data_IF_468403175647
#
_entry.id   IF_468403175647
#
_cell.length_a   1.000
_cell.length_b   1.000
_cell.length_c   1.000
_cell.angle_alpha   90.00
_cell.angle_beta   90.00
_cell.angle_gamma   90.00
#
_symmetry.space_group_name_H-M   'P 1'
#
loop_
_entity.id
_entity.type
_entity.pdbx_description
1 polymer ?
#
# COMPACT_ATOMS: atom_id res chain seq x y z
N UNK A 1 -11.47 -31.92 48.46
CA UNK A 1 -10.58 -31.97 47.72
C UNK A 1 -10.69 -32.09 45.97
N UNK A 2 -10.25 -31.96 45.18
CA UNK A 2 -10.25 -31.31 43.64
C UNK A 2 -11.22 -30.44 43.25
N UNK A 3 -11.11 -29.08 42.90
CA UNK A 3 -10.20 -28.56 42.17
C UNK A 3 -11.11 -28.43 40.61
N UNK A 4 -11.39 -27.12 40.29
CA UNK A 4 -11.36 -26.22 39.29
C UNK A 4 -10.73 -27.38 37.70
N UNK A 5 -12.16 -27.05 36.03
CA UNK A 5 -11.69 -25.60 35.25
C UNK A 5 -12.52 -25.30 34.62
N UNK A 6 -13.16 -23.65 34.82
CA UNK A 6 -14.32 -23.53 34.07
C UNK A 6 -13.54 -23.47 32.22
N UNK A 7 -13.62 -23.91 31.13
CA UNK A 7 -12.89 -23.40 29.75
C UNK A 7 -14.21 -22.44 29.63
N UNK A 8 -13.46 -21.28 29.71
CA UNK A 8 -14.17 -20.11 28.97
C UNK A 8 -13.34 -20.49 27.55
N UNK A 9 -14.38 -20.53 26.66
CA UNK A 9 -14.09 -20.20 25.10
C UNK A 9 -14.00 -19.01 24.60
N UNK A 10 -13.05 -18.82 24.57
CA UNK A 10 -12.19 -17.25 23.85
C UNK A 10 -12.90 -16.93 22.90
N UNK A 11 -13.77 -16.82 22.18
CA UNK A 11 -14.02 -16.48 20.70
C UNK A 11 -13.52 -15.28 20.78
N UNK A 12 -12.08 -15.48 19.84
CA UNK A 12 -11.50 -14.40 19.05
C UNK A 12 -12.23 -13.95 17.65
N UNK A 13 -12.31 -12.63 17.73
CA UNK A 13 -13.21 -12.29 16.63
C UNK A 13 -12.28 -11.89 16.14
N UNK A 14 -11.33 -12.83 15.13
CA UNK A 14 -10.81 -12.14 13.47
C UNK A 14 -11.25 -10.76 13.71
N UNK A 15 -11.56 -9.34 13.65
CA UNK A 15 -12.01 -8.65 12.93
C UNK A 15 -12.04 -8.80 11.16
N UNK A 16 -12.99 -9.73 10.34
CA UNK A 16 -13.15 -9.47 8.96
C UNK A 16 -13.27 -7.70 8.70
N UNK A 17 -12.17 -7.75 7.79
CA UNK A 17 -12.35 -6.53 7.19
C UNK A 17 -13.50 -7.06 6.40
N UNK A 18 -14.01 -5.77 5.60
CA UNK A 18 -15.56 -5.69 5.33
C UNK A 18 -15.02 -6.07 3.56
N UNK A 19 -15.67 -7.36 3.24
CA UNK A 19 -15.48 -7.90 2.21
C UNK A 19 -15.76 -7.17 0.74
N UNK A 20 -16.18 -5.58 0.66
CA UNK A 20 -16.45 -5.31 -0.16
C UNK A 20 -15.18 -4.35 -0.97
N UNK A 21 -14.06 -4.81 -0.30
CA UNK A 21 -12.68 -4.20 -0.73
C UNK A 21 -11.62 -5.49 -1.06
N UNK A 22 -11.58 -6.32 -1.21
CA UNK A 22 -10.89 -7.97 -0.85
C UNK A 22 -10.33 -7.37 -2.52
N UNK A 23 -9.18 -6.47 -2.49
CA UNK A 23 -8.39 -6.28 -3.91
C UNK A 23 -7.87 -8.06 -3.83
N UNK A 24 -8.14 -8.25 -5.23
CA UNK A 24 -6.82 -9.49 -5.50
C UNK A 24 -5.76 -9.07 -6.13
N UNK A 25 -4.79 -9.82 -5.17
CA UNK A 25 -3.37 -9.52 -5.10
C UNK A 25 -2.72 -8.85 -6.89
N UNK A 26 -3.33 -8.05 -7.64
CA UNK A 26 -3.25 -8.36 -9.02
C UNK A 26 -2.88 -6.64 -9.57
N UNK A 27 -2.27 -6.61 -10.53
CA UNK A 27 -1.67 -5.28 -10.65
C UNK A 27 -3.28 -4.61 -11.34
N UNK A 28 -4.32 -5.37 -11.18
CA UNK A 28 -5.74 -4.78 -11.60
C UNK A 28 -6.51 -4.53 -10.39
N UNK A 29 -5.91 -5.17 -8.95
CA UNK A 29 -6.79 -4.93 -7.76
C UNK A 29 -6.16 -3.93 -7.32
N UNK A 30 -4.69 -3.15 -7.41
CA UNK A 30 -4.22 -2.31 -7.58
C UNK A 30 -4.56 -1.00 -8.10
N UNK A 31 -5.14 -0.97 -9.65
CA UNK A 31 -6.00 0.05 -10.24
C UNK A 31 -7.20 0.15 -9.78
N UNK A 32 -7.98 -1.02 -8.98
CA UNK A 32 -9.19 -0.36 -8.33
C UNK A 32 -9.66 -0.05 -7.52
N UNK A 33 -8.52 -0.29 -6.31
CA UNK A 33 -8.11 0.32 -4.94
C UNK A 33 -7.76 1.87 -5.60
N UNK A 34 -7.13 2.10 -6.30
CA UNK A 34 -6.39 3.58 -6.36
C UNK A 34 -7.81 4.76 -7.45
N UNK A 35 -8.08 3.66 -8.45
CA UNK A 35 -9.55 4.19 -9.15
C UNK A 35 -10.71 4.99 -8.25
N UNK A 36 -10.98 4.11 -7.05
CA UNK A 36 -11.85 4.72 -6.24
C UNK A 36 -11.54 5.56 -5.46
N UNK A 37 -10.47 5.74 -5.15
CA UNK A 37 -9.83 6.97 -4.42
C UNK A 37 -9.53 8.79 -5.42
N UNK A 38 -9.49 8.29 -6.69
CA UNK A 38 -9.49 8.96 -7.37
C UNK A 38 -11.29 9.59 -8.27
N UNK A 39 -11.82 8.61 -7.65
CA UNK A 39 -13.54 8.50 -8.62
C UNK A 39 -13.86 9.68 -7.28
N UNK A 40 -14.06 9.21 -6.02
CA UNK A 40 -14.42 9.62 -4.81
C UNK A 40 -13.55 11.74 -4.84
N UNK A 41 -12.58 11.60 -5.23
CA UNK A 41 -11.51 12.87 -5.35
C UNK A 41 -12.68 13.62 -6.54
N UNK A 42 -12.57 13.20 -7.57
CA UNK A 42 -13.57 13.65 -8.79
C UNK A 42 -14.71 14.39 -8.33
N UNK A 43 -15.48 13.53 -7.47
CA UNK A 43 -16.74 14.03 -6.81
C UNK A 43 -16.93 14.48 -6.14
N UNK A 44 -15.71 15.02 -5.36
CA UNK A 44 -15.56 16.36 -4.07
C UNK A 44 -16.06 15.64 -2.95
N UNK A 45 -16.10 14.38 -2.80
CA UNK A 45 -16.45 13.48 -1.58
C UNK A 45 -14.84 13.38 -0.63
N UNK A 46 -14.69 14.44 -0.23
CA UNK A 46 -13.20 14.89 0.85
C UNK A 46 -12.98 13.77 1.86
N UNK A 47 -14.41 13.43 2.53
CA UNK A 47 -14.32 12.79 4.05
C UNK A 47 -13.63 11.13 3.09
N UNK A 48 -14.75 10.42 1.91
CA UNK A 48 -14.67 9.27 1.23
C UNK A 48 -12.92 9.09 0.43
N UNK A 49 -12.22 10.12 0.38
CA UNK A 49 -11.25 10.24 -0.19
C UNK A 49 -9.82 10.33 1.23
N UNK A 50 -10.22 10.94 1.92
CA UNK A 50 -9.41 10.45 3.27
C UNK A 50 -9.87 9.18 3.76
N UNK A 51 -10.38 8.39 4.12
CA UNK A 51 -10.79 7.05 4.26
C UNK A 51 -10.18 5.89 3.88
N UNK A 52 -10.43 6.33 2.41
CA UNK A 52 -9.93 5.14 1.21
C UNK A 52 -8.49 5.89 1.42
N UNK A 53 -7.54 6.55 1.37
CA UNK A 53 -6.49 6.99 1.36
C UNK A 53 -5.68 6.24 2.67
N UNK A 54 -6.17 6.75 3.85
CA UNK A 54 -5.87 5.83 5.38
C UNK A 54 -5.68 4.46 5.02
N UNK A 55 -6.56 3.85 4.48
CA UNK A 55 -6.19 2.60 4.32
C UNK A 55 -5.24 1.84 3.53
N UNK A 56 -4.56 2.91 2.66
CA UNK A 56 -3.53 2.95 1.86
C UNK A 56 -2.60 2.52 3.02
N UNK A 57 -2.43 2.96 4.38
CA UNK A 57 -1.03 3.06 5.37
C UNK A 57 -1.06 1.00 5.93
N UNK A 58 -0.02 0.94 6.19
CA UNK A 58 0.27 -0.19 6.98
C UNK A 58 0.23 -0.02 8.34
N UNK A 59 -0.65 -0.74 8.61
CA UNK A 59 -1.34 -0.52 9.75
C UNK A 59 -0.15 -1.18 10.90
N UNK A 60 0.81 -2.16 10.47
CA UNK A 60 1.98 -2.64 11.44
C UNK A 60 3.36 -2.15 10.39
N UNK A 61 3.73 -1.22 10.80
CA UNK A 61 4.51 -0.97 9.55
C UNK A 61 6.10 -1.81 10.24
N UNK A 62 6.15 -1.27 11.29
CA UNK A 62 7.37 -2.23 12.23
C UNK A 62 7.70 -3.39 11.80
N UNK A 63 6.14 -4.92 11.97
CA UNK A 63 6.45 -5.90 12.20
C UNK A 63 6.35 -6.17 10.62
N UNK A 64 5.57 -5.50 9.57
CA UNK A 64 5.91 -5.81 7.84
C UNK A 64 7.66 -5.62 7.92
N UNK A 65 7.99 -4.51 7.98
CA UNK A 65 9.17 -4.40 7.73
C UNK A 65 10.32 -5.34 7.97
N UNK A 66 10.50 -5.74 9.26
CA UNK A 66 11.40 -6.31 10.44
C UNK A 66 10.94 -7.90 9.22
N UNK A 67 9.76 -8.43 9.18
CA UNK A 67 9.34 -9.90 8.48
C UNK A 67 9.92 -10.11 6.67
N UNK A 68 9.67 -8.50 6.33
CA UNK A 68 10.45 -8.90 4.79
C UNK A 68 11.60 -8.65 4.51
N UNK A 69 12.68 -7.33 5.70
CA UNK A 69 14.01 -6.99 5.36
C UNK A 69 14.98 -7.66 6.52
N UNK A 70 14.37 -8.39 7.49
CA UNK A 70 14.88 -8.70 8.69
C UNK A 70 15.15 -7.38 9.58
N UNK A 71 15.64 -7.48 11.05
CA UNK A 71 15.45 -6.57 11.99
C UNK A 71 16.01 -5.58 11.49
N UNK A 72 17.41 -5.59 11.38
CA UNK A 72 18.71 -4.23 11.19
C UNK A 72 17.77 -3.14 10.25
N UNK A 73 17.43 -3.67 8.82
CA UNK A 73 17.34 -2.98 7.80
C UNK A 73 15.79 -2.70 7.57
N UNK A 74 14.83 -3.45 8.31
CA UNK A 74 13.28 -3.25 8.81
C UNK A 74 13.34 -2.38 9.47
N UNK A 75 13.92 -2.15 10.42
CA UNK A 75 14.19 -0.89 11.58
C UNK A 75 13.91 0.26 10.65
N UNK A 76 14.91 0.61 10.07
CA UNK A 76 15.58 1.37 9.03
C UNK A 76 14.21 2.01 7.96
N UNK A 77 14.23 0.87 7.45
CA UNK A 77 12.22 1.19 6.62
C UNK A 77 11.28 2.13 7.29
N UNK A 78 10.78 1.17 8.66
CA UNK A 78 9.73 1.38 9.36
C UNK A 78 10.17 3.09 9.59
N UNK A 79 11.29 3.39 10.37
CA UNK A 79 11.49 4.69 10.28
C UNK A 79 11.51 5.62 9.78
N UNK A 80 12.04 5.10 8.30
CA UNK A 80 11.14 6.20 7.06
C UNK A 80 10.05 6.13 7.09
N UNK A 81 9.31 4.98 7.01
CA UNK A 81 8.16 5.02 6.66
C UNK A 81 7.14 5.78 7.81
N UNK A 82 7.26 5.82 9.07
CA UNK A 82 6.62 6.82 9.85
C UNK A 82 6.83 8.26 9.67
N UNK A 83 7.58 8.90 8.63
CA UNK A 83 8.07 10.15 8.14
C UNK A 83 7.31 10.48 6.71
N UNK A 84 6.35 9.52 6.47
CA UNK A 84 5.29 9.61 5.09
C UNK A 84 4.66 10.60 5.56
N UNK A 85 4.31 11.28 4.65
CA UNK A 85 3.24 12.65 4.49
C UNK A 85 1.96 12.40 4.49
N UNK A 86 1.19 11.93 5.45
CA UNK A 86 0.28 11.02 5.23
C UNK A 86 -1.14 11.69 5.03
N UNK A 87 -0.90 13.17 5.50
CA UNK A 87 -2.75 13.89 5.41
C UNK A 87 -2.52 14.64 4.13
N UNK A 88 -1.32 14.67 3.52
CA UNK A 88 -1.04 15.30 2.09
C UNK A 88 -1.10 14.50 1.27
N UNK A 89 -1.23 13.00 1.47
CA UNK A 89 -1.31 11.69 0.29
C UNK A 89 -3.17 11.97 0.06
N UNK A 90 -3.52 12.29 0.80
CA UNK A 90 -5.07 12.59 0.49
C UNK A 90 -5.37 14.24 -0.72
N UNK A 91 -4.89 14.72 0.16
CA UNK A 91 -4.90 16.18 -0.78
C UNK A 91 -4.22 15.97 -1.94
N UNK A 92 -3.12 14.93 -2.18
CA UNK A 92 -2.87 14.67 -3.49
C UNK A 92 -3.30 14.16 -4.59
N UNK A 93 -4.33 13.03 -4.38
CA UNK A 93 -5.78 12.47 -4.71
C UNK A 93 -6.61 13.59 -5.41
N UNK A 94 -6.93 14.36 -4.34
CA UNK A 94 -7.89 15.63 -4.79
C UNK A 94 -7.33 16.42 -5.80
N UNK A 95 -6.13 16.65 -5.65
CA UNK A 95 -5.08 17.26 -6.72
C UNK A 95 -4.99 16.71 -8.05
N UNK A 96 -4.31 15.21 -8.29
CA UNK A 96 -4.93 14.71 -9.14
C UNK A 96 -5.86 14.97 -9.81
N UNK A 97 -7.29 14.80 -9.36
CA UNK A 97 -8.72 14.72 -9.79
C UNK A 97 -9.09 15.99 -10.30
N UNK A 98 -8.60 16.96 -9.47
CA UNK A 98 -8.26 18.25 -10.24
C UNK A 98 -7.78 19.06 -11.15
N UNK A 99 -6.50 18.02 -11.25
CA UNK A 99 -5.54 18.22 -12.61
C UNK A 99 -6.26 17.07 -13.43
N UNK A 100 -7.00 16.99 -13.63
CA UNK A 100 -7.56 15.98 -14.93
C UNK A 100 -6.94 14.36 -15.13
N UNK A 101 -5.83 14.30 -14.35
CA UNK A 101 -5.37 12.84 -14.05
C UNK A 101 -6.36 11.47 -13.63
N UNK A 102 -7.18 11.33 -13.93
CA UNK A 102 -8.00 10.36 -13.95
C UNK A 102 -8.26 8.93 -14.38
N UNK A 103 -7.00 8.78 -15.13
CA UNK A 103 -6.79 7.44 -16.14
C UNK A 103 -5.54 7.03 -14.54
N UNK A 104 -6.33 5.71 -14.32
CA UNK A 104 -5.37 5.30 -13.25
C UNK A 104 -4.62 3.86 -13.84
N UNK A 105 -3.47 3.59 -14.43
CA UNK A 105 -2.60 2.56 -14.28
C UNK A 105 -1.96 1.86 -13.45
N UNK A 106 -1.76 0.42 -13.16
CA UNK A 106 -0.79 -0.23 -12.31
C UNK A 106 -0.05 -1.15 -13.05
N UNK A 107 0.95 -1.62 -12.00
CA UNK A 107 1.98 -2.18 -12.90
C UNK A 107 2.55 -3.37 -11.80
N UNK A 108 2.32 -4.55 -12.04
CA UNK A 108 3.12 -5.60 -10.75
C UNK A 108 5.00 -5.42 -11.12
N UNK A 109 5.81 -5.47 -9.96
CA UNK A 109 6.70 -5.80 -10.20
C UNK A 109 7.77 -6.93 -9.73
N UNK A 110 8.05 -8.08 -10.46
CA UNK A 110 8.33 -9.45 -9.89
C UNK A 110 9.48 -9.59 -9.64
N UNK A 111 10.38 -8.52 -10.30
CA UNK A 111 11.74 -8.99 -10.02
C UNK A 111 12.58 -7.72 -9.80
N UNK A 112 14.26 -7.95 -9.15
CA UNK A 112 14.78 -6.39 -9.50
C UNK A 112 15.11 -6.43 -10.67
N UNK A 113 15.41 -7.40 -11.54
CA UNK A 113 15.56 -7.17 -13.54
C UNK A 113 14.29 -6.59 -14.17
N UNK A 114 13.21 -7.21 -13.83
CA UNK A 114 12.32 -5.81 -14.08
C UNK A 114 12.40 -4.65 -14.39
N UNK A 115 11.98 -4.11 -15.86
CA UNK A 115 12.32 -3.04 -16.79
C UNK A 115 11.41 -1.90 -15.93
N UNK A 116 10.46 -2.26 -15.60
CA UNK A 116 10.00 -1.13 -15.25
C UNK A 116 10.29 -1.09 -13.39
N UNK A 117 11.01 -1.62 -12.61
CA UNK A 117 11.23 -1.11 -11.28
C UNK A 117 12.70 -0.46 -11.79
N UNK A 118 12.28 1.02 -10.36
CA UNK A 118 13.20 1.81 -9.91
C UNK A 118 14.26 1.79 -9.57
N UNK A 119 15.14 2.33 -9.51
CA UNK A 119 16.68 2.07 -8.73
C UNK A 119 16.16 1.55 -7.47
N UNK A 120 15.33 2.65 -6.37
CA UNK A 120 15.21 1.85 -4.99
C UNK A 120 14.67 1.05 -5.09
N UNK A 121 13.47 0.23 -6.34
CA UNK A 121 12.50 -0.86 -5.80
C UNK A 121 13.55 -2.12 -6.22
N UNK A 122 14.65 -2.00 -7.10
CA UNK A 122 15.80 -2.87 -7.22
C UNK A 122 16.59 -2.85 -6.29
N UNK A 123 17.07 -2.44 -5.49
CA UNK A 123 17.28 -2.49 -4.09
C UNK A 123 16.84 -3.00 -3.19
N UNK A 124 15.26 -2.79 -3.02
CA UNK A 124 14.70 -3.10 -2.02
C UNK A 124 14.25 -4.59 -2.54
N UNK A 125 13.95 -5.03 -3.72
CA UNK A 125 13.39 -6.61 -4.16
C UNK A 125 15.11 -7.30 -3.94
N UNK A 126 16.59 -6.82 -4.04
CA UNK A 126 17.71 -7.80 -3.64
C UNK A 126 17.81 -7.95 -2.20
N UNK A 127 17.63 -6.68 -1.16
CA UNK A 127 17.32 -7.23 -0.11
C UNK A 127 16.31 -7.85 0.91
N UNK A 128 15.45 -8.09 0.29
CA UNK A 128 14.26 -8.51 0.89
C UNK A 128 14.43 -10.02 1.41
N UNK A 129 14.13 -10.65 2.33
CA UNK A 129 14.77 -11.75 3.01
C UNK A 129 13.82 -12.42 2.55
N UNK A 130 12.23 -11.92 2.74
CA UNK A 130 10.89 -12.64 2.59
C UNK A 130 10.59 -12.39 1.00
N UNK A 131 10.71 -12.83 0.22
CA UNK A 131 10.05 -11.54 -1.22
C UNK A 131 8.80 -11.42 -0.70
N UNK A 132 7.97 -10.28 -1.59
CA UNK A 132 6.81 -9.77 -1.60
C UNK A 132 7.46 -8.88 -3.25
N UNK A 133 6.19 -8.83 -4.14
CA UNK A 133 5.74 -8.46 -5.04
C UNK A 133 5.80 -6.96 -5.10
N UNK A 134 6.29 -6.08 -5.35
CA UNK A 134 6.30 -4.30 -5.70
C UNK A 134 5.15 -4.13 -6.43
N UNK A 135 5.00 -2.61 -5.91
CA UNK A 135 3.59 -2.67 -7.25
C UNK A 135 3.89 -1.21 -7.14
N UNK A 136 2.95 -0.49 -8.61
CA UNK A 136 3.49 1.25 -8.67
C UNK A 136 2.21 1.76 -9.22
N UNK A 137 1.66 2.50 -9.31
CA UNK A 137 -0.05 3.25 -9.96
C UNK A 137 0.96 4.52 -10.34
N UNK A 138 0.73 5.14 -11.80
CA UNK A 138 0.63 6.22 -12.59
C UNK A 138 -1.03 6.59 -12.86
N UNK A 139 -1.31 7.83 -12.46
CA UNK A 139 -2.16 9.00 -12.83
C UNK A 139 -2.28 9.66 -13.88
N UNK A 140 -2.78 9.70 -14.70
CA UNK A 140 -2.70 10.53 -15.93
C UNK A 140 -3.95 11.46 -16.74
N UNK A 141 -3.62 12.14 -17.49
CA UNK A 141 -4.44 12.78 -18.54
C UNK A 141 -5.59 11.76 -18.95
N UNK A 142 -6.29 11.52 -19.13
CA UNK A 142 -6.68 10.58 -20.40
C UNK A 142 -6.18 10.48 -21.72
N UNK A 143 -5.93 9.37 -22.40
CA UNK A 143 -5.01 9.36 -23.52
C UNK A 143 -3.19 9.65 -23.03
N UNK A 144 -3.36 10.49 -22.21
CA UNK A 144 -1.87 10.64 -22.09
C UNK A 144 -1.08 9.38 -21.18
N UNK A 145 0.38 9.13 -21.49
CA UNK A 145 0.80 7.71 -20.80
C UNK A 145 2.54 8.45 -19.84
N UNK A 146 2.49 9.83 -20.09
CA UNK A 146 3.03 10.42 -18.50
C UNK A 146 1.89 10.76 -17.45
N UNK A 147 2.19 11.02 -16.30
CA UNK A 147 1.38 11.17 -15.02
C UNK A 147 2.32 11.12 -14.23
N UNK A 148 1.96 11.20 -13.20
CA UNK A 148 1.87 11.36 -11.09
C UNK A 148 1.87 9.67 -10.98
N UNK A 149 3.35 9.00 -10.56
CA UNK A 149 3.64 7.96 -9.90
C UNK A 149 3.81 7.54 -8.97
N UNK A 150 2.86 6.82 -8.30
CA UNK A 150 3.15 6.78 -6.73
C UNK A 150 3.84 5.01 -6.66
N UNK A 151 4.72 5.55 -5.58
CA UNK A 151 5.73 4.15 -5.55
C UNK A 151 5.89 4.56 -4.14
N UNK A 152 6.10 2.78 -3.44
CA UNK A 152 6.03 1.81 -3.89
C UNK A 152 4.35 0.99 -2.98
N UNK A 153 3.72 0.14 -3.74
CA UNK A 153 2.80 -0.34 -2.88
C UNK A 153 3.18 -2.08 -2.45
N UNK A 154 2.27 -2.51 -1.60
CA UNK A 154 2.52 -4.01 -1.61
C UNK A 154 1.07 -4.60 -0.94
N UNK A 155 1.12 -5.76 -1.06
CA UNK A 155 -0.26 -6.65 -1.05
C UNK A 155 -0.19 -7.17 0.47
N UNK A 156 -0.84 -6.65 1.99
CA UNK A 156 -0.42 -6.83 2.69
C UNK A 156 -1.78 -7.27 3.41
N UNK A 157 -2.24 -8.55 5.00
CA UNK A 157 -3.24 -8.33 5.45
C UNK A 157 -4.69 -8.27 4.52
N UNK A 158 -4.22 -8.96 2.86
CA UNK A 158 -5.62 -8.82 2.21
C UNK A 158 -6.14 -7.36 1.59
N UNK A 159 -4.98 -6.45 1.98
CA UNK A 159 -5.37 -5.22 1.37
C UNK A 159 -4.35 -4.18 0.51
N UNK A 160 -4.00 -3.97 -1.04
CA UNK A 160 -2.65 -3.15 -1.10
C UNK A 160 -2.55 -2.04 -0.08
N UNK A 161 -1.37 -1.88 -0.15
CA UNK A 161 -0.88 -0.94 0.79
C UNK A 161 0.82 -0.20 0.27
N UNK A 162 1.18 1.08 0.68
CA UNK A 162 1.60 1.97 0.17
C UNK A 162 2.79 1.90 1.65
N UNK A 163 3.78 1.40 1.02
CA UNK A 163 5.28 1.34 1.76
C UNK A 163 6.14 1.81 1.25
N UNK A 164 5.69 3.43 0.20
CA UNK A 164 6.80 4.42 0.53
C UNK A 164 7.63 3.93 -0.53
N UNK A 165 8.88 4.79 -0.86
CA UNK A 165 10.05 4.62 -1.91
C UNK A 165 11.11 4.21 -1.36
N UNK A 166 11.11 3.65 0.12
CA UNK A 166 12.36 2.78 0.34
C UNK A 166 13.75 3.09 0.18
N UNK A 167 13.84 4.20 0.64
CA UNK A 167 15.47 5.34 0.10
C UNK A 167 16.31 4.60 1.40
N UNK A 168 15.99 4.09 2.38
CA UNK A 168 16.85 3.54 3.23
C UNK A 168 17.37 2.25 3.11
N UNK A 169 16.94 1.58 2.20
CA UNK A 169 17.20 -0.02 1.64
C UNK A 169 18.80 0.61 1.24
N UNK A 170 19.19 1.55 1.26
CA UNK A 170 21.14 1.86 0.87
C UNK A 170 21.93 2.45 2.27
#
# INVERSE_FOLDING_TARGET
MSKWIAMAAVLGVLAVAPAAMAAEETADGLKTTVQAIVDAAKAGKGEEVQKLTEALFLPDAGKFFTEVFGEELGKKLADEYAKLPKAELAKLFEKVAKDGRTNVTAWKIAGADDENATGLQKEAIKAMKKPVALYSVRMAEPGKTSGMTLWSFVYADGAFRIAGKMRAVR
#
